data_IF_815498417619
#
_entry.id   IF_815498417619
#
_cell.length_a   1.000
_cell.length_b   1.000
_cell.length_c   1.000
_cell.angle_alpha   90.00
_cell.angle_beta   90.00
_cell.angle_gamma   90.00
#
_symmetry.space_group_name_H-M   'P 1'
#
loop_
_entity.id
_entity.type
_entity.pdbx_description
1 polymer ?
#
# COMPACT_ATOMS: atom_id res chain seq x y z
N UNK A 1 -14.22 -4.99 -10.55
CA UNK A 1 -13.50 -4.41 -9.46
C UNK A 1 -12.47 -5.31 -9.28
N UNK A 2 -11.17 -4.77 -8.80
CA UNK A 2 -9.69 -4.91 -8.83
C UNK A 2 -9.76 -6.47 -7.26
N UNK A 3 -9.34 -7.34 -7.60
CA UNK A 3 -8.70 -8.13 -6.60
C UNK A 3 -7.63 -7.89 -6.02
N UNK A 4 -7.12 -7.98 -4.93
CA UNK A 4 -5.76 -8.05 -4.32
C UNK A 4 -4.72 -9.50 -4.59
N UNK A 5 -3.87 -8.94 -5.35
CA UNK A 5 -3.17 -10.33 -5.89
C UNK A 5 -2.64 -11.14 -4.40
N UNK A 6 -1.44 -11.73 -4.63
CA UNK A 6 -0.84 -12.16 -3.27
C UNK A 6 0.29 -12.00 -2.99
N UNK A 7 0.95 -11.20 -4.68
CA UNK A 7 2.13 -10.11 -4.58
C UNK A 7 1.85 -8.59 -4.34
N UNK A 8 0.80 -8.41 -4.22
CA UNK A 8 0.08 -7.06 -3.95
C UNK A 8 0.19 -7.06 -2.34
N UNK A 9 -0.33 -8.15 -1.55
CA UNK A 9 -0.27 -8.64 -0.35
C UNK A 9 1.00 -8.84 0.46
N UNK A 10 1.49 -9.46 -0.30
CA UNK A 10 3.09 -9.63 0.95
C UNK A 10 3.88 -8.15 -0.16
N UNK A 11 3.43 -7.20 -0.52
CA UNK A 11 4.73 -6.23 -0.52
C UNK A 11 3.82 -5.17 0.06
N UNK A 12 2.75 -4.81 0.01
CA UNK A 12 2.04 -4.29 1.11
C UNK A 12 2.48 -4.50 2.90
N UNK A 13 2.61 -5.83 2.66
CA UNK A 13 3.10 -6.24 4.37
C UNK A 13 4.60 -5.65 4.39
N UNK A 14 5.30 -6.28 3.15
CA UNK A 14 6.83 -5.09 3.26
C UNK A 14 6.83 -4.14 3.52
N UNK A 15 6.02 -2.74 2.58
CA UNK A 15 6.08 -2.10 3.40
C UNK A 15 5.60 -1.31 4.68
N UNK A 16 4.72 -1.97 5.28
CA UNK A 16 4.40 -1.62 6.06
C UNK A 16 5.49 -2.19 7.54
N UNK A 17 6.38 -2.76 7.14
CA UNK A 17 7.25 -3.52 8.28
C UNK A 17 8.67 -2.93 7.86
N UNK A 18 9.19 -1.89 7.08
CA UNK A 18 9.98 -2.08 6.49
C UNK A 18 10.32 -0.10 6.66
N UNK A 19 11.94 0.01 6.41
CA UNK A 19 12.27 1.52 6.73
C UNK A 19 12.40 1.74 5.13
N UNK A 20 11.66 3.27 4.83
CA UNK A 20 12.00 3.38 3.45
C UNK A 20 12.67 3.71 3.06
N UNK A 21 14.24 4.30 3.99
CA UNK A 21 15.32 4.81 3.11
C UNK A 21 16.04 3.37 3.01
N UNK A 22 15.83 2.08 3.33
CA UNK A 22 16.27 0.97 3.68
C UNK A 22 16.02 0.06 1.84
N UNK A 23 14.29 0.62 2.11
CA UNK A 23 14.06 -0.02 0.75
C UNK A 23 14.46 0.70 -0.78
N UNK A 24 14.12 2.33 -0.45
CA UNK A 24 14.75 2.71 -1.73
C UNK A 24 16.23 2.47 -2.18
N UNK A 25 16.91 1.91 -1.30
CA UNK A 25 18.10 1.72 -1.91
C UNK A 25 18.35 0.66 -2.45
N UNK A 26 17.40 -0.66 -1.95
CA UNK A 26 17.29 -1.74 -2.65
C UNK A 26 16.27 -2.13 -3.82
N UNK A 27 15.45 -1.01 -4.32
CA UNK A 27 14.54 -1.14 -5.49
C UNK A 27 15.29 -0.82 -6.02
N UNK A 28 15.20 -1.71 -7.47
CA UNK A 28 14.94 -1.63 -8.78
C UNK A 28 14.10 -0.87 -9.49
N UNK A 29 14.06 -0.26 -10.71
CA UNK A 29 13.21 0.27 -11.93
C UNK A 29 12.09 -0.36 -11.83
N UNK A 30 11.88 -1.44 -11.62
CA UNK A 30 10.64 -2.32 -11.84
C UNK A 30 9.67 -2.27 -10.58
N UNK A 31 10.57 -2.43 -9.64
CA UNK A 31 9.99 -2.74 -8.76
C UNK A 31 9.33 -0.91 -7.68
N UNK A 32 9.92 -0.08 -8.19
CA UNK A 32 9.93 1.36 -8.02
C UNK A 32 8.04 1.47 -9.11
N UNK A 33 8.55 1.30 -10.41
CA UNK A 33 7.13 1.24 -11.26
C UNK A 33 6.20 0.69 -10.96
N UNK A 34 6.59 -0.43 -10.34
CA UNK A 34 5.02 -1.72 -9.33
C UNK A 34 4.42 -0.37 -8.60
N UNK A 35 5.25 -0.28 -7.70
CA UNK A 35 4.96 0.85 -6.40
C UNK A 35 4.21 1.68 -7.01
N UNK A 36 4.66 2.54 -8.04
CA UNK A 36 4.02 4.09 -8.21
C UNK A 36 2.44 3.51 -9.06
N UNK A 37 2.83 2.84 -9.96
CA UNK A 37 1.27 2.37 -11.00
C UNK A 37 0.08 1.53 -10.45
N UNK A 38 0.91 0.66 -9.79
CA UNK A 38 -0.05 -0.42 -8.66
C UNK A 38 -0.30 -0.55 -7.20
N UNK A 39 0.64 -0.96 -6.03
CA UNK A 39 0.63 -0.27 -5.26
C UNK A 39 0.01 1.03 -4.21
N UNK A 40 0.66 2.11 -5.45
CA UNK A 40 0.34 3.80 -4.87
C UNK A 40 -1.89 3.78 -5.16
N UNK A 41 -2.13 3.26 -6.07
CA UNK A 41 -3.42 3.21 -6.66
C UNK A 41 -4.01 2.48 -5.38
N UNK A 42 -3.66 1.11 -4.95
CA UNK A 42 -4.33 0.55 -3.73
C UNK A 42 -4.20 0.73 -2.57
N UNK A 43 -3.31 1.52 -2.10
CA UNK A 43 -2.86 2.12 -0.86
C UNK A 43 -3.87 3.72 -0.98
N UNK A 44 -4.07 4.10 -2.39
CA UNK A 44 -4.89 5.69 -2.50
C UNK A 44 -6.43 5.03 -2.36
N UNK A 45 -6.95 4.12 -2.62
CA UNK A 45 -8.09 3.74 -2.53
C UNK A 45 -8.53 3.30 -0.77
N UNK A 46 -7.48 2.57 -0.65
CA UNK A 46 -7.47 1.98 1.24
C UNK A 46 -7.77 3.67 1.95
N UNK A 47 -7.16 4.43 1.82
CA UNK A 47 -6.25 5.97 2.13
C UNK A 47 -8.18 6.63 2.51
N UNK A 48 -8.45 6.99 1.09
CA UNK A 48 -10.11 7.14 0.97
C UNK A 48 -10.94 6.84 1.35
N UNK A 49 -10.94 5.34 1.66
CA UNK A 49 -11.88 4.52 2.35
C UNK A 49 -11.87 5.06 4.03
N UNK A 50 -10.72 4.71 4.57
CA UNK A 50 -10.05 4.93 5.69
C UNK A 50 -10.60 6.45 6.13
N UNK A 51 -10.44 7.14 5.58
CA UNK A 51 -10.50 8.77 5.64
C UNK A 51 -11.92 9.43 5.19
N UNK A 52 -12.77 9.14 4.18
CA UNK A 52 -13.51 9.69 4.10
C UNK A 52 -14.71 9.02 4.61
N UNK A 53 -14.91 7.95 4.46
CA UNK A 53 -15.98 6.83 5.30
C UNK A 53 -16.41 6.48 3.76
N UNK A 54 -15.72 6.64 2.20
CA UNK A 54 -16.33 6.00 1.31
C UNK A 54 -16.18 4.23 1.34
N UNK A 55 -17.65 4.01 1.13
CA UNK A 55 -17.57 2.72 1.40
C UNK A 55 -17.32 1.81 -0.05
N UNK A 56 -15.81 1.79 -0.61
CA UNK A 56 -14.98 0.94 -1.57
C UNK A 56 -14.92 -0.58 -1.44
N UNK A 57 -15.26 -0.85 -0.02
CA UNK A 57 -14.48 -2.09 0.32
C UNK A 57 -13.52 -2.43 0.40
N UNK A 58 -12.34 -1.65 0.24
CA UNK A 58 -11.29 -1.68 0.17
C UNK A 58 -10.56 -2.03 1.80
N UNK A 59 -10.83 -1.50 2.72
CA UNK A 59 -10.89 -1.95 4.17
C UNK A 59 -11.31 -3.70 4.36
N UNK A 60 -11.99 -3.86 3.78
CA UNK A 60 -12.72 -5.49 3.93
C UNK A 60 -11.83 -6.53 3.13
N UNK A 61 -11.17 -5.98 2.39
CA UNK A 61 -10.30 -6.58 1.03
C UNK A 61 -8.58 -6.24 2.26
N UNK A 62 -8.27 -5.41 2.62
CA UNK A 62 -7.18 -5.20 3.44
C UNK A 62 -7.42 -7.00 4.58
N UNK A 63 -8.84 -6.74 5.18
CA UNK A 63 -9.17 -7.49 6.14
C UNK A 63 -8.55 -8.65 6.00
N UNK A 64 -9.61 -9.43 5.19
CA UNK A 64 -9.47 -10.55 4.14
C UNK A 64 -8.16 -11.05 3.69
N UNK A 65 -7.09 -10.44 3.76
CA UNK A 65 -5.68 -10.05 3.14
C UNK A 65 -4.63 -10.40 4.49
N UNK A 66 -5.34 -9.84 5.68
CA UNK A 66 -4.56 -9.94 6.91
C UNK A 66 -3.81 -8.85 7.12
N UNK A 67 -4.20 -7.71 6.52
CA UNK A 67 -3.32 -6.25 6.45
C UNK A 67 -4.14 -5.45 7.44
N UNK A 68 -3.89 -5.69 8.95
CA UNK A 68 -4.98 -4.56 9.43
C UNK A 68 -4.83 -3.30 9.20
N UNK A 69 -5.46 -2.54 10.39
CA UNK A 69 -5.50 -0.81 9.78
C UNK A 69 -3.94 -0.48 10.26
N UNK A 70 -3.38 -0.77 11.30
CA UNK A 70 -2.74 -0.43 11.57
C UNK A 70 -1.00 -0.57 10.38
N UNK A 71 -1.42 -1.98 10.31
CA UNK A 71 -0.43 -2.48 9.03
C UNK A 71 -0.44 -1.49 7.57
N UNK A 72 -1.75 -1.42 7.15
CA UNK A 72 -2.38 0.00 6.07
C UNK A 72 -1.85 1.04 6.44
N UNK A 73 -2.06 1.91 7.34
CA UNK A 73 -1.55 2.96 7.83
C UNK A 73 0.05 2.99 7.25
N UNK A 74 0.75 2.18 8.30
CA UNK A 74 2.48 2.16 8.31
C UNK A 74 2.86 2.14 6.60
N UNK A 75 1.91 0.96 6.10
CA UNK A 75 2.47 1.43 4.80
C UNK A 75 2.07 2.13 3.90
N UNK A 76 1.11 2.84 3.59
CA UNK A 76 0.95 4.22 3.41
C UNK A 76 2.02 5.76 3.70
N UNK A 77 2.39 5.25 5.08
CA UNK A 77 3.31 6.00 5.85
C UNK A 77 4.86 6.35 5.06
N UNK A 78 5.11 4.25 4.53
CA UNK A 78 6.51 4.15 4.07
C UNK A 78 5.92 4.75 2.75
N UNK A 79 5.16 4.10 1.76
CA UNK A 79 5.17 4.65 0.53
C UNK A 79 4.84 6.54 0.33
N UNK A 80 4.66 7.33 1.08
CA UNK A 80 4.97 8.96 1.41
C UNK A 80 5.86 8.97 1.30
N UNK A 81 6.91 8.26 1.79
CA UNK A 81 8.35 8.88 2.37
C UNK A 81 9.32 8.06 1.12
N UNK A 82 9.16 7.20 0.35
CA UNK A 82 9.52 6.98 -0.94
C UNK A 82 9.39 7.50 -2.05
N UNK A 83 8.29 8.90 -2.04
CA UNK A 83 7.33 9.78 -2.50
C UNK A 83 6.38 9.14 -3.52
N UNK A 84 5.76 8.64 -3.24
CA UNK A 84 4.30 8.08 -3.80
C UNK A 84 3.11 8.87 -3.18
N UNK A 85 2.50 9.68 -4.16
CA UNK A 85 1.22 10.66 -3.93
C UNK A 85 0.28 9.41 -3.81
N UNK A 86 -0.30 9.64 -2.42
CA UNK A 86 -1.49 8.61 -1.92
C UNK A 86 -2.43 9.63 -1.54
N UNK A 87 -3.02 11.06 -1.53
CA UNK A 87 -3.56 12.01 -1.67
C UNK A 87 -5.18 11.87 -2.85
#
# INVERSE_FOLDING_TARGET
>A
MVELSLEDVEFIKILANSDATLLEKGMNESTKDRLESQIGVILRQYYQENTMGIKSGWIEKFENAGINEDDGKAAIACARRLGIDIY
#
